data_IF_893489994108
#
_entry.id   IF_893489994108
#
_cell.length_a   1.000
_cell.length_b   1.000
_cell.length_c   1.000
_cell.angle_alpha   90.00
_cell.angle_beta   90.00
_cell.angle_gamma   90.00
#
_symmetry.space_group_name_H-M   'P 1'
#
loop_
_entity.id
_entity.type
_entity.pdbx_description
1 polymer ?
#
# COMPACT_ATOMS: atom_id res chain seq x y z
N UNK A 1 -5.87 -52.58 14.51
CA UNK A 1 -6.57 -51.67 14.12
C UNK A 1 -5.49 -50.26 14.82
N UNK A 2 -5.04 -49.61 14.06
CA UNK A 2 -4.18 -48.65 14.35
C UNK A 2 -4.76 -47.37 14.38
N UNK A 3 -5.40 -46.28 15.04
CA UNK A 3 -5.93 -45.25 14.20
C UNK A 3 -4.46 -44.27 14.14
N UNK A 4 -4.49 -44.09 12.55
CA UNK A 4 -3.11 -42.98 12.21
C UNK A 4 -3.75 -41.75 12.80
N UNK A 5 -3.02 -40.94 13.86
CA UNK A 5 -3.03 -39.67 13.85
C UNK A 5 -2.53 -38.84 12.21
N UNK A 6 -3.30 -38.42 11.82
CA UNK A 6 -3.16 -37.58 10.07
C UNK A 6 -3.23 -36.53 11.60
N UNK A 7 -2.05 -36.00 11.89
CA UNK A 7 -1.33 -34.59 12.09
C UNK A 7 -0.87 -34.28 11.04
N UNK A 8 -1.37 -33.09 10.12
CA UNK A 8 -1.16 -32.57 9.49
C UNK A 8 0.02 -31.73 9.54
N UNK A 9 1.62 -32.38 8.98
CA UNK A 9 2.70 -31.53 9.13
C UNK A 9 2.49 -30.52 8.01
N UNK A 10 2.05 -29.44 8.15
CA UNK A 10 1.76 -28.33 7.44
C UNK A 10 1.91 -27.44 8.43
N UNK A 11 3.28 -26.77 9.12
CA UNK A 11 3.98 -26.46 9.42
C UNK A 11 5.34 -26.66 9.38
N UNK A 12 6.06 -26.67 8.20
CA UNK A 12 7.07 -27.34 8.22
C UNK A 12 8.11 -25.94 7.26
N UNK A 13 8.32 -25.08 7.62
CA UNK A 13 9.38 -24.27 6.91
C UNK A 13 9.08 -22.49 7.05
N UNK A 14 7.89 -21.90 7.68
CA UNK A 14 8.44 -20.72 8.56
C UNK A 14 9.45 -20.35 8.92
N UNK A 15 10.50 -20.06 8.12
CA UNK A 15 11.34 -19.30 8.75
C UNK A 15 11.23 -18.60 9.38
N UNK A 16 11.75 -18.22 10.64
CA UNK A 16 11.40 -17.48 12.04
C UNK A 16 11.31 -15.87 11.71
N UNK A 17 10.45 -15.72 10.64
CA UNK A 17 10.63 -14.14 10.65
C UNK A 17 10.34 -13.13 11.21
N UNK A 18 11.38 -12.56 12.07
CA UNK A 18 11.28 -11.80 13.15
C UNK A 18 10.66 -10.11 11.97
N UNK A 19 9.17 -9.88 13.12
CA UNK A 19 8.86 -8.35 12.76
C UNK A 19 10.00 -7.46 13.65
N UNK A 20 9.78 -6.45 12.61
CA UNK A 20 10.81 -5.31 12.91
C UNK A 20 10.23 -3.56 12.92
N UNK A 21 9.84 -3.55 13.80
CA UNK A 21 8.79 -2.07 14.14
C UNK A 21 9.52 -0.84 14.41
N UNK A 22 9.53 0.03 13.63
CA UNK A 22 9.87 1.59 13.69
C UNK A 22 8.73 2.47 13.61
N UNK A 23 8.45 3.08 14.80
CA UNK A 23 7.37 3.65 15.16
C UNK A 23 8.20 5.19 14.84
N UNK A 24 7.37 6.54 13.71
CA UNK A 24 7.68 7.39 13.75
C UNK A 24 8.03 8.14 14.76
N UNK A 25 7.13 8.18 16.02
CA UNK A 25 7.48 8.80 17.34
C UNK A 25 8.55 8.50 17.89
N UNK A 26 8.79 7.51 18.00
CA UNK A 26 10.00 6.57 18.65
C UNK A 26 10.75 6.88 18.66
N UNK A 27 11.54 7.26 17.12
CA UNK A 27 12.70 7.41 16.47
C UNK A 27 13.21 8.81 16.49
N UNK A 28 13.85 9.11 17.51
CA UNK A 28 14.88 10.23 17.78
C UNK A 28 15.45 11.13 16.67
N UNK A 29 16.11 9.73 16.10
CA UNK A 29 16.47 10.01 14.51
C UNK A 29 17.49 8.50 14.07
N UNK A 30 16.69 8.86 12.88
CA UNK A 30 16.92 6.94 11.73
C UNK A 30 18.23 7.42 11.53
N UNK A 31 19.47 6.65 11.82
CA UNK A 31 20.66 7.00 11.60
C UNK A 31 20.80 6.26 9.88
N UNK A 32 21.71 6.58 8.90
CA UNK A 32 21.22 5.92 7.48
C UNK A 32 21.44 4.62 7.43
N UNK A 33 22.31 4.04 7.82
CA UNK A 33 22.76 2.59 7.75
C UNK A 33 21.92 1.72 8.99
N UNK A 34 20.68 2.39 9.59
CA UNK A 34 19.86 1.80 9.53
C UNK A 34 18.36 1.17 8.70
N UNK A 35 18.54 1.60 7.65
CA UNK A 35 17.30 1.95 6.72
C UNK A 35 18.25 2.14 5.19
N UNK A 36 19.28 2.28 4.81
CA UNK A 36 19.64 2.46 3.33
C UNK A 36 19.72 1.59 2.66
N UNK A 37 20.37 0.49 3.27
CA UNK A 37 20.82 -0.93 2.24
C UNK A 37 19.02 -1.24 1.88
N UNK A 38 18.35 -1.51 2.90
CA UNK A 38 16.48 -1.89 2.60
C UNK A 38 16.02 -0.84 1.71
N UNK A 39 16.29 0.77 2.02
CA UNK A 39 15.56 1.31 1.18
C UNK A 39 15.87 1.08 -0.52
N UNK A 40 17.27 1.08 -0.68
CA UNK A 40 18.17 1.26 -2.04
C UNK A 40 17.60 -0.60 -2.68
N UNK A 41 17.50 -1.70 -2.20
CA UNK A 41 16.47 -2.20 -2.59
C UNK A 41 15.20 -2.25 -2.67
N UNK A 42 14.33 -1.35 -2.06
CA UNK A 42 12.50 -1.05 -2.22
C UNK A 42 12.86 -0.37 -3.40
N UNK A 43 13.69 0.67 -3.74
CA UNK A 43 13.85 1.83 -4.69
C UNK A 43 14.14 1.42 -5.85
N UNK A 44 14.91 0.76 -6.07
CA UNK A 44 15.44 0.18 -7.40
C UNK A 44 14.27 -0.42 -8.20
N UNK A 45 12.80 -1.32 -7.53
CA UNK A 45 11.78 -1.73 -8.08
C UNK A 45 11.03 -0.79 -8.33
N UNK A 46 11.04 0.71 -7.81
CA UNK A 46 10.26 1.81 -8.32
C UNK A 46 11.13 3.09 -9.08
N UNK A 47 11.62 2.31 -9.74
CA UNK A 47 13.02 3.70 -10.55
C UNK A 47 12.75 4.96 -9.93
N UNK A 48 13.08 4.96 -8.06
CA UNK A 48 13.20 6.04 -7.77
C UNK A 48 14.18 6.90 -8.01
N UNK A 49 14.43 8.15 -8.11
CA UNK A 49 15.55 8.75 -8.55
C UNK A 49 16.07 8.79 -6.92
N UNK A 50 17.21 8.69 -6.82
CA UNK A 50 18.21 9.37 -5.11
C UNK A 50 17.76 10.05 -4.47
N UNK A 51 17.28 11.52 -4.93
CA UNK A 51 16.68 12.12 -4.69
C UNK A 51 15.46 12.11 -3.45
N UNK A 52 14.83 10.63 -3.44
CA UNK A 52 13.69 10.12 -3.09
C UNK A 52 14.30 9.57 -1.72
N UNK A 53 15.72 9.66 -1.93
CA UNK A 53 16.55 9.32 -0.46
C UNK A 53 16.15 10.11 1.00
N UNK A 54 16.30 11.46 0.41
CA UNK A 54 16.44 12.37 1.33
C UNK A 54 15.28 12.91 1.94
N UNK A 55 14.26 12.60 1.01
CA UNK A 55 12.48 12.98 1.68
C UNK A 55 12.80 11.84 2.93
N UNK A 56 12.79 10.80 2.37
CA UNK A 56 12.46 9.24 3.54
C UNK A 56 13.24 9.55 5.01
N UNK A 57 14.65 10.24 4.54
CA UNK A 57 15.24 9.74 5.96
C UNK A 57 15.05 11.79 6.43
N UNK A 58 14.95 12.64 5.79
CA UNK A 58 14.54 13.75 6.11
C UNK A 58 13.51 14.06 7.26
N UNK A 59 12.26 13.36 6.79
CA UNK A 59 11.14 13.39 7.60
C UNK A 59 10.86 11.78 7.41
N UNK A 60 11.68 11.28 8.26
CA UNK A 60 11.48 9.92 9.06
C UNK A 60 10.97 9.85 10.38
N UNK A 61 10.80 10.83 10.73
CA UNK A 61 9.70 11.04 11.97
C UNK A 61 8.04 10.91 11.95
N UNK A 62 8.12 11.18 10.34
CA UNK A 62 6.58 10.92 9.47
C UNK A 62 6.28 9.51 9.39
N UNK A 63 7.22 9.08 9.58
CA UNK A 63 7.10 7.28 8.24
C UNK A 63 7.50 6.46 9.51
N UNK A 64 6.40 5.30 9.94
CA UNK A 64 6.11 4.11 10.06
C UNK A 64 6.50 3.27 9.42
N UNK A 65 7.79 1.83 9.40
CA UNK A 65 8.61 1.38 8.88
C UNK A 65 8.20 -0.51 9.73
N UNK A 66 8.12 -0.93 9.17
CA UNK A 66 7.41 -2.61 9.89
C UNK A 66 8.16 -3.61 8.59
N UNK A 67 9.28 -4.42 9.18
CA UNK A 67 10.11 -5.22 8.16
C UNK A 67 9.55 -6.52 8.60
N UNK A 68 9.98 -7.77 7.61
CA UNK A 68 9.96 -8.83 8.13
C UNK A 68 11.77 -9.42 8.22
N UNK A 69 12.41 -9.66 8.67
CA UNK A 69 14.19 -10.08 8.69
C UNK A 69 14.27 -11.56 9.08
N UNK A 70 14.79 -12.67 8.43
CA UNK A 70 15.57 -13.72 8.99
C UNK A 70 16.67 -13.66 9.25
N UNK A 71 17.11 -13.03 10.29
CA UNK A 71 18.47 -12.88 10.78
C UNK A 71 18.84 -11.09 10.08
N UNK A 72 19.74 -11.18 9.48
CA UNK A 72 20.10 -9.95 8.57
C UNK A 72 19.68 -9.53 7.35
N UNK A 73 18.31 -11.15 7.32
CA UNK A 73 18.11 -10.78 5.18
C UNK A 73 16.45 -9.79 5.45
N UNK A 74 16.17 -8.98 4.71
CA UNK A 74 14.70 -8.27 4.41
C UNK A 74 14.24 -9.16 3.99
N UNK A 75 13.65 -9.53 4.49
CA UNK A 75 12.29 -10.51 3.85
C UNK A 75 11.34 -9.81 2.78
N UNK A 76 10.39 -8.65 3.55
CA UNK A 76 9.49 -7.97 3.05
C UNK A 76 9.14 -6.53 4.11
N UNK A 77 9.28 -5.78 3.31
CA UNK A 77 8.77 -4.07 4.39
C UNK A 77 7.65 -3.22 3.53
N UNK A 78 7.18 -2.35 4.30
CA UNK A 78 6.15 -1.56 4.04
C UNK A 78 6.55 -0.31 5.29
N UNK A 79 5.95 0.93 4.48
CA UNK A 79 6.42 2.05 5.17
C UNK A 79 5.10 3.01 4.84
N UNK A 80 4.91 3.43 6.37
CA UNK A 80 3.60 3.88 6.61
C UNK A 80 3.26 4.92 6.89
N UNK A 81 2.85 6.13 6.74
CA UNK A 81 2.14 7.18 6.69
C UNK A 81 0.95 7.47 7.87
N UNK A 82 1.06 8.48 8.69
CA UNK A 82 -0.39 8.64 9.26
C UNK A 82 -0.50 9.97 8.75
N UNK A 83 -2.06 10.00 8.73
CA UNK A 83 -2.11 11.29 8.20
C UNK A 83 -3.92 11.75 8.49
N UNK A 84 -4.30 13.20 8.48
CA UNK A 84 -5.88 13.46 8.49
C UNK A 84 -6.10 13.90 7.00
N UNK A 85 -7.17 13.54 6.16
CA UNK A 85 -7.64 13.84 5.48
C UNK A 85 -9.05 14.94 6.00
N UNK A 86 -9.01 16.13 5.61
CA UNK A 86 -10.13 17.17 5.88
C UNK A 86 -10.81 17.41 4.48
N UNK A 87 -12.41 18.00 4.75
CA UNK A 87 -13.37 17.95 3.47
C UNK A 87 -14.41 18.27 4.09
N UNK A 88 -15.46 19.03 3.13
CA UNK A 88 -16.32 19.62 3.55
C UNK A 88 -17.47 18.74 3.09
N UNK A 89 -18.81 17.93 3.52
CA UNK A 89 -20.09 17.21 3.57
C UNK A 89 -21.11 17.77 3.86
N UNK A 90 -22.30 18.12 3.06
CA UNK A 90 -23.37 18.64 3.55
C UNK A 90 -23.05 20.34 4.09
N UNK A 91 -21.88 20.95 3.73
CA UNK A 91 -21.82 22.40 4.18
C UNK A 91 -20.85 21.87 5.63
N UNK A 92 -20.66 21.22 6.33
CA UNK A 92 -20.09 21.03 7.26
C UNK A 92 -18.13 20.24 7.20
N UNK A 93 -17.40 20.42 8.05
CA UNK A 93 -15.72 20.37 8.02
C UNK A 93 -15.74 19.19 8.53
N UNK A 94 -15.55 17.75 7.76
CA UNK A 94 -15.32 16.22 8.16
C UNK A 94 -14.27 15.84 8.17
N UNK A 95 -13.20 15.33 9.13
CA UNK A 95 -12.03 14.49 9.40
C UNK A 95 -12.17 13.24 9.30
N UNK A 96 -11.45 12.48 8.64
CA UNK A 96 -10.68 10.97 8.73
C UNK A 96 -9.32 10.90 8.95
N UNK A 97 -9.01 9.64 9.88
CA UNK A 97 -7.66 9.48 10.24
C UNK A 97 -7.28 8.78 8.55
N UNK A 98 -6.62 8.68 8.32
CA UNK A 98 -5.77 8.03 6.98
C UNK A 98 -4.20 7.07 7.37
N UNK A 99 -4.22 6.15 6.79
CA UNK A 99 -2.79 5.96 6.84
C UNK A 99 -2.33 5.22 5.44
N UNK A 100 -1.15 6.23 4.78
CA UNK A 100 -1.02 5.99 3.49
C UNK A 100 0.16 5.05 3.41
N UNK A 101 -0.47 3.91 2.82
CA UNK A 101 0.82 2.95 2.39
C UNK A 101 2.03 3.42 0.76
N UNK A 102 2.75 4.37 1.89
CA UNK A 102 3.74 4.82 0.97
C UNK A 102 5.02 3.61 0.08
N UNK A 103 4.95 2.71 0.78
CA UNK A 103 5.75 1.83 -0.43
C UNK A 103 5.76 0.47 0.60
N UNK A 104 5.65 -0.92 -0.33
CA UNK A 104 5.46 -2.18 -0.23
C UNK A 104 6.72 -2.82 -0.71
N UNK A 105 7.52 -3.54 -0.09
CA UNK A 105 8.12 -4.48 -0.67
C UNK A 105 8.39 -6.16 -0.44
N UNK A 106 8.53 -6.96 -1.16
CA UNK A 106 8.62 -8.68 -0.56
C UNK A 106 9.82 -9.01 -1.69
N UNK A 107 11.04 -9.89 -1.30
CA UNK A 107 12.78 -9.95 -1.92
C UNK A 107 11.55 -11.44 -3.12
N UNK A 108 12.43 -11.44 -3.16
CA UNK A 108 12.60 -12.34 -4.82
C UNK A 108 12.04 -13.93 -4.72
N UNK A 109 13.52 -14.14 -3.39
CA UNK A 109 13.35 -15.60 -2.89
C UNK A 109 11.79 -15.67 -2.24
N UNK A 110 11.42 -15.00 -1.70
CA UNK A 110 10.08 -14.94 -0.93
C UNK A 110 8.89 -14.44 -1.41
N UNK A 111 8.68 -14.18 -2.48
CA UNK A 111 7.42 -13.62 -3.55
C UNK A 111 6.57 -14.90 -3.88
N UNK A 112 5.59 -15.00 -3.68
CA UNK A 112 4.50 -16.05 -3.90
C UNK A 112 3.63 -16.40 -2.05
N UNK A 113 4.95 -16.32 -1.59
CA UNK A 113 4.55 -16.76 -0.22
C UNK A 113 3.68 -15.79 0.61
N UNK A 114 2.92 -15.09 0.37
CA UNK A 114 1.98 -14.18 0.90
C UNK A 114 2.83 -13.23 2.30
N UNK A 115 3.49 -12.89 1.98
CA UNK A 115 4.19 -12.00 2.99
C UNK A 115 3.34 -10.48 3.01
N UNK A 116 3.39 -10.36 1.77
CA UNK A 116 3.12 -8.76 1.18
C UNK A 116 1.48 -8.48 2.06
N UNK A 117 0.77 -9.37 1.87
CA UNK A 117 -0.79 -9.61 2.26
C UNK A 117 -0.65 -9.34 3.89
N UNK A 118 0.31 -10.54 4.53
CA UNK A 118 0.49 -10.41 5.98
C UNK A 118 1.11 -9.42 7.15
N UNK A 119 2.56 -8.94 5.86
CA UNK A 119 3.29 -7.53 6.78
C UNK A 119 2.38 -6.52 6.75
N UNK A 120 1.18 -5.93 5.88
CA UNK A 120 0.35 -5.09 5.62
C UNK A 120 -0.27 -4.84 6.49
N UNK A 121 -1.08 -6.11 6.73
CA UNK A 121 -1.93 -6.40 8.21
C UNK A 121 -1.67 -6.45 9.69
N UNK A 122 -0.33 -6.85 9.77
CA UNK A 122 0.66 -6.72 10.86
C UNK A 122 1.49 -5.38 11.17
N UNK A 123 1.50 -4.67 10.53
CA UNK A 123 1.70 -3.00 10.32
C UNK A 123 0.37 -2.65 10.89
N UNK A 124 -0.64 -2.22 10.09
CA UNK A 124 -2.18 -1.71 10.27
C UNK A 124 -1.90 -2.04 11.73
N UNK A 125 -2.31 -3.17 12.08
CA UNK A 125 -2.54 -3.15 13.68
C UNK A 125 -1.89 -3.16 14.66
N UNK A 126 -0.47 -3.14 13.92
CA UNK A 126 0.60 -2.53 14.99
C UNK A 126 0.52 -0.71 15.31
N UNK A 127 -0.12 0.29 13.80
CA UNK A 127 -0.42 1.48 13.97
C UNK A 127 -1.61 1.46 14.82
N UNK A 128 -2.59 0.56 14.91
CA UNK A 128 -4.18 0.79 15.32
C UNK A 128 -3.58 0.62 16.66
N UNK A 129 -3.05 -0.48 17.28
CA UNK A 129 -2.78 -0.66 18.65
C UNK A 129 -1.74 0.39 19.24
N UNK A 130 -0.86 0.99 18.52
CA UNK A 130 0.38 1.72 19.26
C UNK A 130 -0.08 3.46 19.32
N UNK A 131 -0.91 3.69 18.14
CA UNK A 131 -1.78 4.94 18.48
C UNK A 131 -3.05 5.30 18.73
N UNK A 132 -3.54 4.10 19.30
CA UNK A 132 -5.24 4.00 19.80
C UNK A 132 -5.75 4.21 18.32
N UNK A 133 -6.08 4.17 17.76
CA UNK A 133 -6.98 4.48 16.30
C UNK A 133 -8.18 3.92 16.52
N UNK A 134 -8.83 3.16 17.27
CA UNK A 134 -9.65 2.52 17.42
C UNK A 134 -10.40 2.06 16.28
N UNK A 135 -9.88 1.19 15.60
CA UNK A 135 -10.10 0.77 14.19
C UNK A 135 -10.62 1.52 13.33
N UNK A 136 -10.97 3.34 13.46
CA UNK A 136 -11.64 3.75 12.29
C UNK A 136 -10.97 4.87 11.83
N UNK A 137 -10.12 4.11 11.39
CA UNK A 137 -8.98 4.67 9.76
C UNK A 137 -9.59 4.14 8.22
N UNK A 138 -9.04 4.71 7.24
CA UNK A 138 -8.50 4.49 6.01
C UNK A 138 -7.41 4.22 5.57
N UNK A 139 -7.56 3.22 5.13
CA UNK A 139 -5.90 3.10 4.25
C UNK A 139 -5.96 3.31 3.02
N UNK A 140 -4.78 4.13 2.45
CA UNK A 140 -5.13 4.89 0.99
C UNK A 140 -3.44 4.44 0.53
N UNK A 141 -3.70 4.08 -1.02
CA UNK A 141 -2.35 3.67 -1.46
C UNK A 141 -3.02 4.52 -2.88
N UNK A 142 -2.09 4.80 -3.60
CA UNK A 142 -1.98 4.63 -4.73
C UNK A 142 -0.97 3.77 -6.24
N UNK A 143 -1.70 3.44 -7.25
CA UNK A 143 -0.43 2.99 -7.96
C UNK A 143 -0.38 3.84 -9.38
N UNK A 144 0.70 3.71 -9.45
CA UNK A 144 1.74 4.30 -10.81
C UNK A 144 2.30 3.94 -11.55
N UNK A 145 2.13 4.22 -13.17
CA UNK A 145 2.34 3.22 -14.04
C UNK A 145 4.40 2.77 -14.51
N UNK A 146 4.65 3.72 -13.14
CA UNK A 146 6.18 3.63 -13.13
C UNK A 146 6.80 1.93 -12.79
N UNK A 147 5.56 1.75 -11.36
CA UNK A 147 5.80 0.53 -10.98
C UNK A 147 5.92 -0.93 -11.54
N UNK A 148 6.93 -1.22 -11.89
CA UNK A 148 7.05 -2.69 -13.18
C UNK A 148 6.16 -3.76 -12.35
N UNK A 149 5.58 -3.96 -11.34
CA UNK A 149 4.39 -4.52 -11.28
C UNK A 149 3.11 -4.00 -11.02
N UNK A 150 3.01 -3.38 -11.53
CA UNK A 150 1.53 -2.37 -11.29
C UNK A 150 0.17 -2.87 -11.34
N UNK A 151 0.32 -3.84 -12.16
CA UNK A 151 -0.83 -4.82 -12.64
C UNK A 151 -0.73 -6.21 -11.45
N UNK A 152 0.12 -6.53 -10.59
CA UNK A 152 0.03 -7.23 -9.65
C UNK A 152 -0.05 -6.71 -8.57
N UNK A 153 0.80 -5.54 -8.47
CA UNK A 153 -0.22 -4.60 -7.39
C UNK A 153 -1.66 -4.41 -7.10
N UNK A 154 -2.06 -3.73 -8.27
CA UNK A 154 -3.59 -3.56 -8.29
C UNK A 154 -3.84 -5.09 -8.06
N UNK A 155 -3.91 -6.19 -8.48
CA UNK A 155 -4.59 -7.31 -8.61
C UNK A 155 -4.40 -7.85 -6.74
N UNK A 156 -3.55 -7.58 -6.24
CA UNK A 156 -3.30 -7.68 -4.68
C UNK A 156 -3.85 -7.01 -3.93
N UNK A 157 -3.76 -5.28 -4.10
CA UNK A 157 -4.65 -4.50 -3.19
C UNK A 157 -6.50 -4.71 -3.69
N UNK A 158 -6.41 -5.10 -4.54
CA UNK A 158 -8.30 -5.40 -4.99
C UNK A 158 -8.62 -6.39 -4.49
N UNK A 159 -7.60 -7.80 -3.83
CA UNK A 159 -7.90 -9.01 -3.06
C UNK A 159 -7.47 -8.41 -1.79
N UNK A 160 -7.52 -7.42 -1.47
CA UNK A 160 -7.02 -7.20 -0.15
C UNK A 160 -8.08 -6.14 0.45
N UNK A 161 -8.99 -5.88 -0.61
CA UNK A 161 -10.44 -4.72 0.00
C UNK A 161 -10.37 -3.47 -0.51
N UNK A 162 -9.09 -3.26 -1.09
CA UNK A 162 -8.89 -1.89 -1.86
C UNK A 162 -10.51 -1.34 -2.60
N UNK A 163 -11.42 -2.04 -2.54
CA UNK A 163 -12.41 -1.72 -3.71
C UNK A 163 -13.12 -0.24 -3.44
N UNK A 164 -12.53 1.10 -3.03
CA UNK A 164 -13.12 2.03 -3.77
C UNK A 164 -11.21 2.77 -4.16
N UNK A 165 -11.78 3.61 -5.27
CA UNK A 165 -10.35 3.91 -5.71
C UNK A 165 -11.31 4.95 -7.15
N UNK A 166 -10.13 5.67 -7.74
CA UNK A 166 -10.31 6.66 -8.81
C UNK A 166 -9.47 7.01 -9.22
N UNK A 167 -9.25 7.69 -10.25
CA UNK A 167 -8.71 8.38 -11.22
C UNK A 167 -7.61 9.86 -10.80
N UNK A 168 -6.70 10.07 -9.97
CA UNK A 168 -5.99 11.30 -9.49
C UNK A 168 -4.88 12.14 -10.22
N UNK A 169 -4.84 13.21 -10.64
CA UNK A 169 -3.68 14.15 -10.70
C UNK A 169 -2.32 14.41 -9.87
N UNK A 170 -2.31 14.05 -8.68
CA UNK A 170 -2.22 14.44 -7.43
C UNK A 170 -1.79 12.94 -6.53
N UNK A 171 -0.50 12.64 -5.67
CA UNK A 171 -0.55 12.11 -4.99
C UNK A 171 -1.19 12.23 -3.61
N UNK A 172 -1.65 11.20 -2.96
CA UNK A 172 -2.41 11.97 -1.48
C UNK A 172 -1.93 12.83 -0.81
N UNK A 173 -0.66 12.43 -0.49
CA UNK A 173 -0.01 13.43 0.40
C UNK A 173 0.32 15.21 -0.24
N UNK A 174 -0.42 15.49 -1.40
CA UNK A 174 -0.15 16.72 -2.18
C UNK A 174 -1.66 17.48 -1.54
N UNK A 175 -2.65 16.82 -0.88
CA UNK A 175 -3.29 17.67 -1.13
C UNK A 175 -4.25 17.82 0.28
N UNK A 176 -4.46 19.16 0.68
CA UNK A 176 -5.09 19.47 2.25
C UNK A 176 -6.48 18.82 2.53
N UNK A 177 -7.01 19.14 1.58
CA UNK A 177 -8.49 18.50 1.34
C UNK A 177 -8.88 17.18 0.26
N UNK A 178 -8.81 16.39 0.75
CA UNK A 178 -8.42 14.75 0.12
C UNK A 178 -9.82 14.36 0.54
N UNK A 179 -10.35 14.43 1.29
CA UNK A 179 -11.44 13.62 1.67
C UNK A 179 -12.99 13.56 0.58
N UNK A 180 -12.83 14.63 0.35
CA UNK A 180 -14.68 14.69 -1.21
C UNK A 180 -13.77 14.17 -1.58
N UNK A 181 -13.05 14.09 -2.64
CA UNK A 181 -12.21 13.26 -3.69
C UNK A 181 -12.84 11.42 -3.50
N UNK A 182 -12.18 11.50 -2.29
CA UNK A 182 -12.18 9.84 -1.72
C UNK A 182 -14.02 9.42 -1.74
N UNK A 183 -14.67 10.32 -1.03
CA UNK A 183 -15.92 10.10 -0.89
C UNK A 183 -16.78 9.63 -2.60
N UNK A 184 -16.62 10.56 -3.05
CA UNK A 184 -16.68 10.36 -4.59
C UNK A 184 -16.31 8.68 -5.46
N UNK A 185 -15.44 8.23 -4.72
CA UNK A 185 -14.75 6.65 -5.80
C UNK A 185 -15.84 5.88 -5.46
N UNK A 186 -15.41 5.13 -6.76
CA UNK A 186 -16.38 3.87 -6.74
C UNK A 186 -15.52 2.74 -6.76
N UNK A 187 -15.89 1.66 -7.22
CA UNK A 187 -15.03 0.03 -7.60
C UNK A 187 -14.35 0.52 -8.79
N UNK A 188 -12.46 0.21 -8.08
CA UNK A 188 -11.53 0.55 -9.45
C UNK A 188 -11.81 -0.14 -11.11
N UNK A 189 -12.48 -1.08 -10.78
CA UNK A 189 -12.73 -2.02 -11.62
C UNK A 189 -13.69 -1.18 -12.71
N UNK A 190 -14.82 -0.91 -12.27
CA UNK A 190 -16.31 0.02 -12.65
C UNK A 190 -15.33 1.30 -13.04
N UNK A 191 -14.50 1.99 -12.43
CA UNK A 191 -13.78 3.11 -13.03
C UNK A 191 -12.87 3.06 -14.07
N UNK A 192 -11.72 1.88 -14.13
CA UNK A 192 -11.42 1.42 -15.58
C UNK A 192 -12.49 1.40 -16.36
N UNK A 193 -13.71 0.56 -16.52
CA UNK A 193 -14.34 0.27 -17.26
C UNK A 193 -15.41 1.43 -18.04
N UNK A 194 -15.35 2.39 -17.23
CA UNK A 194 -16.53 3.47 -18.09
C UNK A 194 -15.23 4.69 -17.87
N UNK A 195 -13.74 4.95 -18.36
CA UNK A 195 -12.70 5.51 -18.54
C UNK A 195 -13.11 6.33 -20.04
N UNK A 196 -13.24 7.48 -19.85
CA UNK A 196 -13.34 8.18 -21.27
C UNK A 196 -12.13 9.07 -21.65
N UNK A 197 -11.25 9.39 -22.44
CA UNK A 197 -10.00 9.76 -22.46
C UNK A 197 -10.69 11.52 -22.64
N UNK A 198 -11.84 11.62 -23.21
CA UNK A 198 -11.77 13.38 -23.28
C UNK A 198 -12.29 13.80 -22.06
N UNK A 199 -13.00 12.87 -21.38
CA UNK A 199 -13.48 13.49 -19.59
C UNK A 199 -12.32 13.23 -18.60
N UNK A 200 -11.65 12.21 -18.63
CA UNK A 200 -10.73 11.59 -17.25
C UNK A 200 -9.50 11.61 -17.27
N UNK A 201 -8.84 11.83 -16.08
CA UNK A 201 -7.55 12.20 -16.32
C UNK A 201 -7.27 11.40 -15.23
N UNK A 202 -5.86 11.04 -15.18
CA UNK A 202 -5.18 10.56 -14.26
C UNK A 202 -3.56 10.11 -14.31
N UNK A 203 -2.85 10.30 -13.59
CA UNK A 203 -1.92 10.34 -13.14
C UNK A 203 -1.31 9.19 -12.46
N UNK A 204 -2.32 8.70 -11.31
CA UNK A 204 -2.69 7.92 -10.43
C UNK A 204 -3.82 7.20 -10.57
N UNK A 205 -4.12 5.93 -9.80
CA UNK A 205 -5.36 5.36 -9.59
C UNK A 205 -4.99 5.15 -7.79
N UNK A 206 -5.91 6.05 -7.19
CA UNK A 206 -5.96 5.58 -5.83
C UNK A 206 -6.71 4.82 -4.98
N UNK A 207 -6.49 4.10 -4.27
CA UNK A 207 -7.30 2.70 -4.21
C UNK A 207 -7.59 2.79 -2.30
N UNK A 208 -8.42 2.83 -1.94
CA UNK A 208 -8.98 3.19 -0.42
C UNK A 208 -9.46 1.62 0.38
N UNK A 209 -9.46 1.53 1.53
CA UNK A 209 -9.70 0.31 1.97
C UNK A 209 -10.16 0.94 3.68
N UNK A 210 -11.39 0.83 4.25
CA UNK A 210 -11.28 0.86 5.70
C UNK A 210 -10.52 -0.26 6.47
N UNK A 211 -9.89 0.05 7.34
CA UNK A 211 -9.09 -0.76 8.31
C UNK A 211 -9.81 -2.17 8.90
N UNK A 212 -11.10 -1.85 8.96
CA UNK A 212 -12.45 -3.08 9.44
C UNK A 212 -12.29 -4.09 8.58
N UNK A 213 -12.18 -3.50 7.21
CA UNK A 213 -12.54 -4.22 5.73
C UNK A 213 -11.43 -4.92 5.57
N UNK A 214 -10.07 -4.83 5.79
CA UNK A 214 -9.09 -4.88 5.20
C UNK A 214 -8.81 -6.70 5.39
N UNK A 215 -8.45 -7.17 4.66
CA UNK A 215 -8.22 -9.09 4.32
C UNK A 215 -9.86 -9.57 4.30
N UNK A 216 -11.25 -8.75 3.80
CA UNK A 216 -12.34 -9.03 4.65
C UNK A 216 -13.10 -9.07 3.11
N UNK A 217 -12.71 -9.76 2.55
CA UNK A 217 -13.46 -9.90 0.71
C UNK A 217 -13.30 -11.01 0.51
N UNK A 218 -14.60 -11.60 -0.54
CA UNK A 218 -14.10 -12.34 -1.47
C UNK A 218 -13.32 -11.76 -2.81
N UNK A 219 -12.45 -13.31 -2.87
CA UNK A 219 -11.53 -12.94 -3.54
C UNK A 219 -11.63 -13.45 -5.40
N UNK A 220 -11.17 -11.98 -6.41
CA UNK A 220 -11.40 -12.27 -7.41
C UNK A 220 -10.13 -12.97 -7.84
N UNK A 221 -10.55 -13.53 -9.72
CA UNK A 221 -9.33 -14.17 -10.11
C UNK A 221 -8.44 -13.37 -10.42
N UNK A 222 -6.98 -13.80 -10.20
CA UNK A 222 -5.98 -12.88 -10.36
C UNK A 222 -5.80 -12.76 -11.94
N UNK A 223 -5.77 -13.45 -12.76
CA UNK A 223 -5.99 -13.42 -14.38
C UNK A 223 -6.71 -12.53 -14.56
N UNK A 224 -8.10 -12.13 -14.49
CA UNK A 224 -9.02 -10.82 -14.31
C UNK A 224 -8.22 -9.58 -13.49
N UNK A 225 -7.70 -9.84 -12.62
CA UNK A 225 -7.60 -8.58 -12.05
C UNK A 225 -6.09 -8.25 -12.85
N UNK A 226 -5.54 -9.15 -12.89
CA UNK A 226 -4.66 -8.50 -13.85
C UNK A 226 -4.31 -7.91 -15.43
N UNK A 227 -5.50 -8.29 -16.14
CA UNK A 227 -6.46 -8.06 -17.11
C UNK A 227 -6.80 -6.16 -17.24
N UNK A 228 -7.23 -5.97 -15.83
CA UNK A 228 -7.77 -4.88 -15.45
C UNK A 228 -6.37 -3.56 -15.06
N UNK A 229 -5.60 -4.26 -14.04
CA UNK A 229 -4.15 -3.96 -14.16
C UNK A 229 -3.44 -3.11 -15.31
N UNK A 230 -3.65 -3.96 -16.03
CA UNK A 230 -2.66 -3.80 -17.78
C UNK A 230 -3.33 -2.55 -18.35
N UNK A 231 -5.12 -2.65 -18.66
CA UNK A 231 -5.75 -1.85 -19.18
C UNK A 231 -5.02 -0.51 -18.13
N UNK A 232 -5.46 -0.50 -16.74
CA UNK A 232 -4.86 0.89 -16.28
C UNK A 232 -3.64 1.44 -16.48
N UNK A 233 -2.41 0.63 -16.16
CA UNK A 233 -1.27 0.98 -16.78
C UNK A 233 -1.60 2.15 -18.18
N UNK A 234 -2.38 1.48 -19.12
CA UNK A 234 -2.56 2.42 -20.20
C UNK A 234 -2.87 3.80 -20.21
N UNK A 235 -4.21 3.36 -19.16
CA UNK A 235 -4.66 4.61 -18.85
C UNK A 235 -4.06 5.81 -18.15
N UNK A 236 -2.95 5.39 -17.43
CA UNK A 236 -2.15 6.00 -16.77
C UNK A 236 -1.27 6.71 -17.48
N UNK A 237 -0.34 5.93 -18.14
CA UNK A 237 0.57 6.24 -19.22
C UNK A 237 0.08 7.16 -19.94
N UNK A 238 -1.24 7.27 -20.82
CA UNK A 238 -1.66 8.17 -21.90
C UNK A 238 -1.66 9.22 -21.07
N UNK A 239 -2.20 9.26 -19.99
CA UNK A 239 -2.29 10.89 -19.33
C UNK A 239 -1.11 11.39 -19.08
N UNK A 240 -0.16 11.35 -18.54
CA UNK A 240 1.62 11.25 -18.53
C UNK A 240 2.16 11.61 -19.85
N UNK A 241 1.64 11.79 -21.17
CA UNK A 241 2.33 12.11 -22.09
C UNK A 241 1.95 13.43 -22.49
N UNK A 242 0.37 13.89 -22.43
CA UNK A 242 -0.80 15.45 -22.53
C UNK A 242 -0.36 16.46 -21.66
N UNK A 243 1.39 15.99 -20.96
CA UNK A 243 2.01 17.44 -20.37
C UNK A 243 3.35 17.80 -21.22
N UNK A 244 3.50 17.65 -22.79
CA UNK A 244 4.28 18.07 -23.23
C UNK A 244 3.87 18.83 -24.37
#
# INVERSE_FOLDING_TARGET
MAIALLMCPLVLGMDVCRLVRYFGDEQGIKVPEQIVDDYNRVGAEFEASPKAFDYVFHNGNAQNIFQYKDREELIASVFLVRDTFHGIVDGQVVSRNVVLVYSMYVSEKHRGRGYSRRILKDAADSLNNHYKMNGDFLLVLHLCPKDRSMELAFSIYYNLNFRNGGLSMTEPSGKKCFLEEILGYGDPCDVIDRYDEAMDRGRYMIMVCEYSKLCVCERERYSKLMEYGSRLRSILERSSLLDF
#
